data_IF_205408917378
#
_entry.id   IF_205408917378
#
_cell.length_a   1.000
_cell.length_b   1.000
_cell.length_c   1.000
_cell.angle_alpha   90.00
_cell.angle_beta   90.00
_cell.angle_gamma   90.00
#
_symmetry.space_group_name_H-M   'P 1'
#
loop_
_entity.id
_entity.type
_entity.pdbx_description
1 polymer ?
#
# COMPACT_ATOMS: atom_id res chain seq x y z
N UNK A 1 13.60 -26.81 -0.97
CA UNK A 1 14.17 -24.57 0.25
C UNK A 1 12.20 -24.35 0.67
N UNK A 2 12.42 -23.58 1.59
CA UNK A 2 11.10 -22.91 2.55
C UNK A 2 10.74 -21.70 1.48
N UNK A 3 10.00 -21.32 1.79
CA UNK A 3 9.19 -20.29 1.05
C UNK A 3 9.76 -18.76 2.03
N UNK A 4 9.67 -17.86 0.96
CA UNK A 4 10.86 -16.31 1.96
C UNK A 4 9.52 -14.98 1.52
N UNK A 5 10.01 -14.43 2.35
CA UNK A 5 9.63 -12.85 2.34
C UNK A 5 10.40 -11.92 2.34
N UNK A 6 11.45 -12.42 2.28
CA UNK A 6 12.92 -11.46 2.67
C UNK A 6 13.45 -11.29 1.19
N UNK A 7 13.17 -10.87 0.45
CA UNK A 7 13.61 -10.21 -1.01
C UNK A 7 13.16 -9.25 -1.81
N UNK A 8 13.65 -8.53 -2.46
CA UNK A 8 12.95 -7.59 -3.11
C UNK A 8 12.47 -7.86 -4.01
N UNK A 9 11.33 -7.28 -4.68
CA UNK A 9 10.75 -7.04 -5.90
C UNK A 9 10.24 -5.74 -6.63
N UNK A 10 10.35 -5.55 -7.57
CA UNK A 10 10.23 -4.78 -8.71
C UNK A 10 9.44 -4.96 -10.20
N UNK A 11 8.32 -4.73 -9.62
CA UNK A 11 7.15 -4.75 -11.08
C UNK A 11 6.97 -3.74 -11.98
N UNK A 12 7.18 -4.28 -13.48
CA UNK A 12 7.19 -3.70 -14.66
C UNK A 12 6.09 -4.24 -15.77
N UNK A 13 5.55 -3.14 -16.66
CA UNK A 13 5.10 -4.22 -17.53
C UNK A 13 5.59 -4.61 -18.57
N UNK A 14 5.54 -5.70 -19.25
CA UNK A 14 5.67 -6.03 -20.72
C UNK A 14 4.68 -5.54 -21.86
N UNK A 15 5.45 -4.22 -22.09
CA UNK A 15 4.17 -3.11 -23.26
C UNK A 15 4.38 -3.91 -24.60
N UNK A 16 5.10 -5.00 -24.89
CA UNK A 16 5.12 -5.39 -25.90
C UNK A 16 3.79 -6.70 -26.11
N UNK A 17 3.51 -6.83 -24.59
CA UNK A 17 2.10 -8.03 -25.06
C UNK A 17 1.21 -7.37 -24.55
N UNK A 18 0.96 -6.13 -24.43
CA UNK A 18 -0.36 -5.50 -24.24
C UNK A 18 -1.36 -5.25 -25.11
N UNK A 19 -2.62 -5.89 -24.88
CA UNK A 19 -3.61 -5.83 -25.66
C UNK A 19 -4.42 -4.87 -25.24
N UNK A 20 -4.81 -3.53 -26.67
CA UNK A 20 -5.83 -2.61 -26.47
C UNK A 20 -6.92 -2.51 -27.45
N UNK A 21 -7.95 -2.19 -26.60
CA UNK A 21 -9.04 -2.05 -27.36
C UNK A 21 -9.57 -1.11 -27.58
N UNK A 22 -9.96 -1.00 -28.74
CA UNK A 22 -10.70 0.24 -28.93
C UNK A 22 -12.42 0.52 -29.12
N UNK A 23 -13.20 1.38 -28.11
CA UNK A 23 -14.15 1.29 -28.06
C UNK A 23 -14.84 2.61 -28.82
N UNK A 24 -16.07 2.99 -29.11
CA UNK A 24 -16.51 4.03 -29.70
C UNK A 24 -17.70 3.95 -29.44
N UNK A 25 -18.23 5.28 -28.75
CA UNK A 25 -19.32 5.42 -28.50
C UNK A 25 -20.15 6.76 -28.67
N UNK A 26 -21.52 7.39 -29.01
CA UNK A 26 -22.31 8.52 -29.52
C UNK A 26 -22.49 9.00 -28.13
N UNK A 27 -22.64 10.28 -27.72
CA UNK A 27 -23.06 10.61 -26.84
C UNK A 27 -24.62 11.56 -26.76
N UNK A 28 -25.35 12.02 -26.20
CA UNK A 28 -27.09 12.26 -26.41
C UNK A 28 -26.72 13.57 -27.28
N UNK A 29 -25.43 14.25 -27.74
CA UNK A 29 -25.24 14.76 -28.42
C UNK A 29 -25.23 14.69 -30.16
N UNK A 30 -25.01 13.53 -29.88
CA UNK A 30 -24.78 12.86 -31.16
C UNK A 30 -22.94 13.11 -31.58
N UNK A 31 -22.37 13.32 -30.28
CA UNK A 31 -20.76 13.09 -30.67
C UNK A 31 -20.37 11.83 -30.03
N UNK A 32 -19.17 11.40 -31.32
CA UNK A 32 -19.13 10.51 -31.42
C UNK A 32 -17.36 10.26 -30.82
N UNK A 33 -17.20 9.60 -29.76
CA UNK A 33 -15.86 9.73 -29.07
C UNK A 33 -14.95 8.36 -29.18
N UNK A 34 -14.58 7.81 -28.71
CA UNK A 34 -13.18 7.06 -28.86
C UNK A 34 -12.63 6.51 -27.69
N UNK A 35 -12.47 5.60 -27.20
CA UNK A 35 -11.65 5.64 -26.36
C UNK A 35 -10.85 4.19 -26.71
N UNK A 36 -9.44 3.85 -25.68
CA UNK A 36 -8.91 2.66 -25.96
C UNK A 36 -8.07 2.52 -24.37
N UNK A 37 -8.53 1.51 -24.17
CA UNK A 37 -8.03 1.17 -23.40
C UNK A 37 -7.27 -0.58 -23.07
N UNK A 38 -6.55 -0.88 -22.23
CA UNK A 38 -5.65 -2.10 -22.23
C UNK A 38 -6.38 -2.94 -21.57
N UNK A 39 -7.12 -4.33 -22.18
CA UNK A 39 -7.47 -5.42 -21.62
C UNK A 39 -6.77 -6.54 -21.42
N UNK A 40 -5.31 -6.69 -21.73
CA UNK A 40 -4.24 -7.40 -21.04
C UNK A 40 -3.12 -6.88 -20.96
N UNK A 41 -2.11 -7.09 -20.06
CA UNK A 41 -0.82 -7.26 -19.74
C UNK A 41 -0.15 -8.09 -19.33
N UNK A 42 1.45 -8.27 -19.66
CA UNK A 42 2.35 -9.39 -19.03
C UNK A 42 2.63 -8.36 -17.65
N UNK A 43 2.62 -8.55 -16.54
CA UNK A 43 3.06 -7.94 -15.51
C UNK A 43 4.83 -9.08 -15.04
N UNK A 44 5.73 -8.35 -15.17
CA UNK A 44 6.74 -8.62 -15.00
C UNK A 44 7.36 -7.90 -13.60
N UNK A 45 8.09 -9.58 -12.47
CA UNK A 45 8.31 -9.43 -11.36
C UNK A 45 9.68 -9.68 -11.37
N UNK A 46 10.74 -8.56 -11.29
CA UNK A 46 12.22 -9.23 -11.18
C UNK A 46 12.61 -9.04 -9.59
N UNK A 47 12.76 -9.94 -8.93
CA UNK A 47 13.15 -10.28 -7.34
C UNK A 47 14.41 -10.78 -7.37
N UNK A 48 14.96 -9.99 -6.42
CA UNK A 48 16.39 -10.06 -5.93
C UNK A 48 16.45 -10.29 -4.10
N UNK A 49 17.68 -11.14 -4.03
CA UNK A 49 18.12 -11.37 -2.75
C UNK A 49 19.14 -10.90 -1.97
N UNK A 50 19.31 -9.76 -1.09
CA UNK A 50 20.58 -9.08 -1.08
C UNK A 50 21.90 -10.07 -0.41
N UNK A 51 22.82 -10.07 -0.95
CA UNK A 51 24.13 -10.68 -0.37
C UNK A 51 24.43 -11.30 0.49
N UNK A 52 24.58 -10.19 1.86
CA UNK A 52 24.06 -10.58 3.27
C UNK A 52 23.19 -11.59 3.94
N UNK A 53 22.45 -11.98 2.94
CA UNK A 53 20.96 -12.87 3.78
C UNK A 53 21.77 -14.41 3.93
N UNK A 54 22.80 -14.54 3.13
CA UNK A 54 23.03 -15.72 2.53
C UNK A 54 22.41 -16.76 1.55
N UNK A 55 21.35 -16.63 1.02
CA UNK A 55 20.34 -17.50 0.37
C UNK A 55 20.31 -17.03 -0.81
N UNK A 56 19.82 -18.18 -1.57
CA UNK A 56 19.62 -17.85 -3.12
C UNK A 56 18.20 -18.65 -3.63
N UNK A 57 17.97 -17.83 -4.74
CA UNK A 57 16.53 -18.90 -5.03
C UNK A 57 16.34 -19.75 -5.55
N UNK A 58 15.38 -21.15 -5.22
CA UNK A 58 15.31 -22.29 -5.65
C UNK A 58 14.64 -22.32 -6.88
N UNK A 59 13.24 -21.66 -6.80
CA UNK A 59 12.13 -22.08 -7.37
C UNK A 59 11.16 -21.31 -6.90
N UNK A 60 10.13 -21.02 -7.50
CA UNK A 60 8.63 -20.30 -7.40
C UNK A 60 7.45 -21.54 -7.37
N UNK A 61 6.63 -21.50 -6.85
CA UNK A 61 5.34 -21.67 -7.15
C UNK A 61 3.74 -20.94 -7.59
N UNK A 62 3.00 -20.80 -8.41
CA UNK A 62 2.28 -20.34 -8.73
C UNK A 62 0.64 -21.01 -8.03
N UNK A 63 -0.05 -20.54 -7.37
CA UNK A 63 -1.25 -20.90 -6.73
C UNK A 63 -2.33 -20.58 -6.67
N UNK A 64 -3.74 -20.98 -7.52
CA UNK A 64 -4.71 -19.85 -7.51
C UNK A 64 -5.18 -20.19 -6.32
N UNK A 65 -6.25 -19.05 -5.84
CA UNK A 65 -6.75 -18.25 -4.59
C UNK A 65 -8.14 -17.27 -5.09
N UNK A 66 -8.95 -17.47 -4.10
CA UNK A 66 -10.07 -17.03 -4.76
C UNK A 66 -10.21 -15.10 -4.99
N UNK A 67 -8.84 -14.82 -4.38
CA UNK A 67 -8.39 -13.25 -4.72
C UNK A 67 -7.43 -13.59 -5.73
N UNK A 68 -6.96 -14.24 -6.80
CA UNK A 68 -5.91 -14.21 -8.05
C UNK A 68 -5.56 -15.40 -7.98
N UNK A 69 -3.99 -15.32 -8.05
CA UNK A 69 -2.98 -15.35 -8.38
C UNK A 69 -1.72 -15.65 -7.35
N UNK A 70 -1.54 -16.71 -6.34
CA UNK A 70 -0.11 -15.83 -5.34
C UNK A 70 1.16 -16.83 -5.98
N UNK A 71 1.66 -15.86 -5.75
CA UNK A 71 3.49 -16.35 -6.36
C UNK A 71 4.01 -16.50 -4.93
N UNK A 72 4.90 -17.84 -4.49
CA UNK A 72 5.36 -17.97 -3.50
C UNK A 72 6.72 -18.50 -3.86
N UNK A 73 7.92 -17.77 -3.01
CA UNK A 73 8.90 -18.07 -4.02
C UNK A 73 9.64 -18.73 -2.53
N UNK A 74 10.67 -19.36 -3.27
CA UNK A 74 11.42 -20.52 -2.16
C UNK A 74 12.93 -20.06 -2.25
N UNK A 75 13.51 -20.48 -1.33
CA UNK A 75 14.67 -19.83 -1.09
C UNK A 75 15.89 -21.48 -0.40
N UNK A 76 17.10 -21.77 -0.88
CA UNK A 76 17.65 -22.34 0.26
C UNK A 76 19.11 -21.57 0.30
N UNK A 77 20.03 -22.14 1.07
CA UNK A 77 21.36 -21.89 1.38
C UNK A 77 21.94 -21.34 0.00
N UNK A 78 23.15 -19.81 0.04
CA UNK A 78 23.36 -19.77 -1.42
C UNK A 78 24.96 -21.16 -1.23
N UNK A 79 24.73 -21.38 -2.67
CA UNK A 79 26.25 -22.17 -2.57
C UNK A 79 26.98 -21.90 -4.13
N UNK A 80 27.78 -22.74 -4.80
CA UNK A 80 28.08 -23.08 -5.80
C UNK A 80 26.79 -23.81 -6.92
N UNK A 81 26.21 -24.70 -6.35
CA UNK A 81 25.20 -25.18 -6.60
C UNK A 81 23.82 -24.45 -6.77
N UNK A 82 23.55 -23.30 -5.69
CA UNK A 82 22.62 -22.98 -6.17
C UNK A 82 22.69 -21.47 -5.95
N UNK A 83 23.45 -20.80 -7.01
CA UNK A 83 23.93 -19.31 -7.20
C UNK A 83 23.11 -18.43 -7.11
N UNK A 84 21.67 -18.44 -7.56
CA UNK A 84 20.84 -17.70 -8.18
C UNK A 84 20.55 -16.54 -7.42
N UNK A 85 20.77 -15.17 -7.46
CA UNK A 85 19.80 -14.29 -6.47
C UNK A 85 19.15 -13.20 -7.42
N UNK A 86 19.06 -13.18 -8.35
CA UNK A 86 17.86 -12.77 -9.35
C UNK A 86 17.12 -13.91 -9.52
N UNK A 87 15.61 -13.65 -9.68
CA UNK A 87 14.84 -14.45 -10.31
C UNK A 87 13.54 -13.35 -11.02
N UNK A 88 13.29 -13.66 -12.35
CA UNK A 88 12.14 -13.05 -12.99
C UNK A 88 11.41 -13.87 -13.24
N UNK A 89 9.42 -13.15 -13.03
CA UNK A 89 8.43 -14.16 -13.31
C UNK A 89 7.97 -13.29 -14.16
N UNK A 90 6.99 -14.09 -15.02
CA UNK A 90 5.93 -13.24 -16.07
C UNK A 90 4.91 -13.91 -15.56
N UNK A 91 4.04 -13.20 -15.62
CA UNK A 91 2.41 -13.66 -15.38
C UNK A 91 1.41 -12.43 -16.42
N UNK A 92 0.59 -12.57 -17.19
CA UNK A 92 -0.21 -12.16 -17.78
C UNK A 92 -1.26 -11.77 -17.12
N UNK A 93 -2.15 -10.45 -16.85
CA UNK A 93 -3.31 -10.27 -16.36
C UNK A 93 -4.39 -9.64 -17.54
N UNK A 94 -5.30 -8.99 -16.71
CA UNK A 94 -6.78 -8.47 -17.80
C UNK A 94 -8.16 -9.30 -17.79
N UNK A 95 -7.81 -8.74 -19.30
CA UNK A 95 -9.31 -9.14 -20.01
C UNK A 95 -8.82 -9.40 -21.43
N UNK A 96 -9.47 -10.46 -21.84
CA UNK A 96 -9.43 -10.54 -23.32
C UNK A 96 -10.35 -10.23 -24.33
N UNK A 97 -9.75 -9.89 -25.53
CA UNK A 97 -10.88 -8.86 -26.91
C UNK A 97 -12.65 -8.67 -26.37
N UNK A 98 -12.51 -10.13 -26.10
CA UNK A 98 -13.99 -10.59 -26.03
C UNK A 98 -14.82 -9.63 -24.45
N UNK A 99 -13.64 -9.47 -23.35
CA UNK A 99 -13.87 -9.03 -21.91
C UNK A 99 -14.08 -9.96 -21.23
N UNK A 100 -13.86 -11.13 -21.79
CA UNK A 100 -13.44 -12.12 -20.94
C UNK A 100 -11.88 -12.18 -19.84
N UNK A 101 -11.96 -12.76 -18.64
CA UNK A 101 -11.29 -12.51 -17.64
C UNK A 101 -10.28 -13.34 -18.38
N UNK A 102 -8.77 -13.00 -18.77
CA UNK A 102 -7.68 -13.74 -18.84
C UNK A 102 -7.23 -13.68 -17.62
N UNK A 103 -7.23 -15.31 -16.84
CA UNK A 103 -7.03 -15.35 -15.53
C UNK A 103 -5.56 -15.31 -15.65
N UNK A 104 -5.14 -14.90 -13.91
CA UNK A 104 -5.41 -14.34 -13.14
C UNK A 104 -5.26 -12.79 -13.37
N UNK A 105 -6.92 -12.36 -12.72
CA UNK A 105 -7.11 -10.56 -12.36
C UNK A 105 -6.65 -9.93 -12.09
N UNK A 106 -6.04 -10.71 -10.89
CA UNK A 106 -4.74 -10.10 -9.72
C UNK A 106 -3.56 -11.26 -9.30
N UNK A 107 -1.99 -10.60 -9.37
CA UNK A 107 -1.37 -11.23 -8.93
C UNK A 107 -0.85 -10.95 -7.53
N UNK A 108 -1.08 -12.24 -6.65
CA UNK A 108 -0.27 -11.48 -5.44
C UNK A 108 1.42 -12.23 -5.13
N UNK A 109 2.28 -11.04 -4.45
CA UNK A 109 3.67 -11.31 -4.05
C UNK A 109 3.44 -10.98 -2.84
N UNK A 110 3.96 -11.40 -1.81
CA UNK A 110 4.60 -10.80 -0.60
C UNK A 110 3.61 -10.11 0.13
N UNK A 111 2.07 -10.63 -0.08
CA UNK A 111 0.96 -9.42 0.74
C UNK A 111 0.53 -8.53 -0.25
N UNK A 112 1.50 -7.96 -0.79
CA UNK A 112 0.75 -7.60 -2.24
C UNK A 112 -0.40 -7.61 -3.34
N UNK A 113 -0.79 -6.88 -3.42
CA UNK A 113 -1.74 -7.52 -4.61
C UNK A 113 -1.80 -6.21 -6.09
N UNK A 114 -1.38 -7.18 -7.33
CA UNK A 114 -0.75 -6.30 -8.62
C UNK A 114 -2.32 -6.77 -9.40
N UNK A 115 -3.31 -5.25 -9.69
CA UNK A 115 -4.04 -5.80 -10.74
C UNK A 115 -4.19 -4.57 -12.11
N UNK A 116 -4.86 -5.09 -13.16
CA UNK A 116 -5.40 -3.82 -14.39
C UNK A 116 -5.32 -2.45 -13.33
N UNK A 117 -6.02 -2.37 -12.36
CA UNK A 117 -6.19 -0.88 -11.60
C UNK A 117 -5.22 -0.87 -10.83
N UNK A 118 -4.07 -1.42 -10.06
CA UNK A 118 -3.10 -1.03 -10.44
C UNK A 118 -2.23 -1.45 -9.05
N UNK A 119 -1.89 -0.89 -7.64
CA UNK A 119 -0.83 -1.78 -6.76
C UNK A 119 -1.73 -1.29 -5.90
N UNK A 120 -1.99 -2.71 -5.20
CA UNK A 120 -2.82 -2.00 -3.35
C UNK A 120 -1.63 -3.17 -2.97
N UNK A 121 -0.95 -2.05 -1.81
CA UNK A 121 0.09 -2.88 -0.90
C UNK A 121 -0.51 -3.78 0.23
N UNK A 122 0.09 -4.74 1.14
CA UNK A 122 -0.39 -5.20 1.85
C UNK A 122 -0.58 -4.10 3.29
N UNK A 123 0.54 -3.35 3.09
CA UNK A 123 -0.06 -1.99 4.08
C UNK A 123 -1.21 -1.20 4.28
N UNK A 124 -1.96 -1.36 2.73
CA UNK A 124 -3.13 -0.82 2.66
C UNK A 124 -4.06 -1.60 3.01
N UNK A 125 -4.21 -2.61 2.68
CA UNK A 125 -4.86 -3.99 3.31
C UNK A 125 -4.81 -3.82 4.59
N UNK A 126 -3.97 -3.70 5.35
CA UNK A 126 -3.67 -4.10 6.82
C UNK A 126 -4.41 -2.51 7.37
N UNK A 127 -4.28 -1.41 6.90
CA UNK A 127 -4.68 -0.39 7.39
C UNK A 127 -5.96 -0.18 7.14
N UNK A 128 -6.59 -0.94 5.96
CA UNK A 128 -7.85 -0.44 5.53
C UNK A 128 -9.09 -1.39 6.52
N UNK A 129 -8.18 -2.74 6.62
CA UNK A 129 -8.76 -3.80 7.84
C UNK A 129 -9.14 -3.26 9.55
N UNK A 130 -8.21 -2.43 9.47
CA UNK A 130 -7.96 -1.97 10.39
C UNK A 130 -8.82 -0.21 11.08
N UNK A 131 -9.64 -0.02 10.15
CA UNK A 131 -10.25 1.11 9.84
C UNK A 131 -10.91 1.06 11.75
N UNK A 132 -10.97 2.27 11.80
CA UNK A 132 -11.97 2.00 13.35
C UNK A 132 -13.04 3.48 12.81
N UNK A 133 -14.55 3.42 12.60
CA UNK A 133 -15.34 4.23 13.26
C UNK A 133 -15.95 5.42 13.67
N UNK A 134 -15.45 4.89 15.40
CA UNK A 134 -15.33 5.87 16.61
C UNK A 134 -13.95 6.27 17.22
N UNK A 135 -13.77 7.59 16.91
CA UNK A 135 -12.36 8.16 17.56
C UNK A 135 -12.11 7.98 18.54
N UNK A 136 -13.70 7.66 19.55
CA UNK A 136 -13.66 7.24 21.05
C UNK A 136 -12.66 6.03 21.21
N UNK A 137 -12.59 4.89 20.57
CA UNK A 137 -11.61 3.61 21.04
C UNK A 137 -9.80 4.13 20.13
N UNK A 138 -9.64 4.67 21.42
CA UNK A 138 -8.30 5.03 21.35
C UNK A 138 -6.98 3.68 21.05
N UNK A 139 -7.72 2.64 21.27
CA UNK A 139 -6.78 1.55 21.42
C UNK A 139 -6.63 1.29 19.79
N UNK A 140 -7.52 1.27 19.04
CA UNK A 140 -7.90 1.06 17.65
C UNK A 140 -7.19 2.31 16.83
N UNK A 141 -7.31 3.69 17.41
CA UNK A 141 -6.61 4.93 16.99
C UNK A 141 -5.33 4.27 16.86
N UNK A 142 -4.97 4.16 18.00
CA UNK A 142 -3.18 3.72 18.37
C UNK A 142 -2.80 2.68 17.28
N UNK A 143 -3.71 1.83 17.29
CA UNK A 143 -3.44 0.29 16.17
C UNK A 143 -3.27 1.57 14.71
N UNK A 144 -4.21 2.20 14.28
CA UNK A 144 -3.88 2.85 12.92
C UNK A 144 -2.32 3.79 12.76
N UNK A 145 -2.00 4.40 13.94
CA UNK A 145 -1.13 5.18 13.82
C UNK A 145 -0.30 4.32 13.82
N UNK A 146 0.31 3.28 14.70
CA UNK A 146 0.94 2.09 14.63
C UNK A 146 1.73 1.65 13.50
N UNK A 147 0.58 1.25 13.02
CA UNK A 147 0.54 0.77 11.10
C UNK A 147 1.14 1.48 10.32
N UNK A 148 0.72 2.54 10.46
CA UNK A 148 1.46 3.82 9.76
C UNK A 148 2.88 4.43 10.22
N UNK A 149 3.36 3.97 11.06
CA UNK A 149 4.59 3.86 11.64
C UNK A 149 4.75 5.27 12.27
N UNK A 150 3.76 5.94 12.71
CA UNK A 150 4.04 7.75 13.22
C UNK A 150 5.03 7.81 14.27
N UNK A 151 4.92 6.75 14.98
CA UNK A 151 5.79 6.63 16.68
C UNK A 151 7.44 6.77 16.00
N UNK A 152 7.49 5.37 15.22
CA UNK A 152 8.95 5.30 14.14
C UNK A 152 9.46 6.54 13.56
N UNK A 153 8.54 7.05 12.74
CA UNK A 153 9.00 8.29 11.93
C UNK A 153 9.22 9.48 12.60
N UNK A 154 8.60 10.00 13.43
CA UNK A 154 8.61 11.56 14.44
C UNK A 154 9.12 11.28 15.19
N UNK A 155 8.73 10.18 16.20
CA UNK A 155 8.80 10.50 18.02
C UNK A 155 7.66 9.54 18.58
N UNK A 156 8.09 9.08 20.07
CA UNK A 156 6.81 8.91 21.07
C UNK A 156 5.88 10.06 21.56
N UNK A 157 4.52 10.02 21.53
CA UNK A 157 3.55 11.10 21.64
C UNK A 157 2.26 10.31 22.67
N UNK A 158 1.97 11.27 23.07
CA UNK A 158 0.43 11.21 24.03
C UNK A 158 -0.68 11.38 23.29
N UNK A 159 -1.60 11.44 23.78
CA UNK A 159 -2.71 11.75 22.58
C UNK A 159 -3.76 12.07 23.46
N UNK A 160 -4.27 12.72 22.75
CA UNK A 160 -5.81 13.80 23.64
C UNK A 160 -7.14 13.77 22.25
N UNK A 161 -7.95 13.28 22.75
CA UNK A 161 -8.87 13.13 22.35
C UNK A 161 -9.91 14.02 22.47
N UNK A 162 -11.05 15.12 21.46
CA UNK A 162 -11.73 15.73 21.68
C UNK A 162 -13.10 15.09 21.03
N UNK A 163 -14.23 14.44 21.92
CA UNK A 163 -15.25 13.94 21.70
C UNK A 163 -16.83 14.87 22.23
N UNK A 164 -16.15 16.26 22.20
CA UNK A 164 -17.44 16.98 22.34
C UNK A 164 -17.83 17.65 21.21
N UNK A 165 -19.17 17.89 20.88
CA UNK A 165 -19.36 17.79 19.38
C UNK A 165 -18.97 19.54 19.33
N UNK A 166 -18.62 20.24 18.39
CA UNK A 166 -18.65 21.04 17.54
C UNK A 166 -19.47 21.23 17.18
N UNK A 167 -20.36 22.65 17.40
CA UNK A 167 -21.48 22.90 16.34
C UNK A 167 -21.50 23.54 15.13
N UNK A 168 -21.86 22.85 13.89
CA UNK A 168 -21.45 23.17 12.32
C UNK A 168 -20.58 22.20 11.77
N UNK A 169 -20.28 21.40 12.29
CA UNK A 169 -19.39 20.55 11.51
C UNK A 169 -19.86 18.37 11.24
N UNK A 170 -20.01 18.37 10.03
CA UNK A 170 -19.99 16.90 9.96
C UNK A 170 -19.92 15.88 10.60
N UNK A 171 -18.27 15.99 11.10
CA UNK A 171 -17.56 15.30 11.82
C UNK A 171 -16.77 16.39 13.46
N UNK A 172 -17.67 16.42 14.57
CA UNK A 172 -16.83 17.41 14.90
C UNK A 172 -15.59 16.74 16.30
N UNK A 173 -15.24 15.83 15.66
CA UNK A 173 -14.28 14.89 16.86
C UNK A 173 -13.17 15.33 16.73
N UNK A 174 -11.79 15.12 17.07
CA UNK A 174 -10.65 15.62 17.00
C UNK A 174 -9.61 14.80 17.71
N UNK A 175 -8.31 14.78 17.16
CA UNK A 175 -7.20 13.50 18.01
C UNK A 175 -5.74 14.78 17.39
N UNK A 176 -5.81 15.14 18.79
CA UNK A 176 -4.40 15.79 18.50
C UNK A 176 -3.24 14.86 19.36
N UNK A 177 -2.09 14.57 18.63
CA UNK A 177 -0.82 13.95 18.78
C UNK A 177 0.03 14.93 19.65
N UNK A 178 0.30 14.64 20.66
CA UNK A 178 1.31 15.33 21.31
C UNK A 178 2.58 14.87 21.43
N UNK A 179 3.95 15.29 20.44
CA UNK A 179 5.17 14.65 20.60
C UNK A 179 6.17 15.06 21.28
N UNK A 180 6.81 13.81 21.92
CA UNK A 180 7.69 14.49 23.25
C UNK A 180 9.56 14.89 22.94
N UNK A 181 9.12 14.52 21.81
CA UNK A 181 10.58 15.46 21.08
C UNK A 181 10.24 17.17 20.93
N UNK A 182 11.82 17.96 21.63
CA UNK A 182 11.76 19.23 21.21
C UNK A 182 11.14 19.39 19.86
N UNK A 183 10.86 20.65 19.54
CA UNK A 183 10.95 20.98 18.13
C UNK A 183 12.58 21.51 17.52
N UNK A 184 12.71 21.09 16.62
CA UNK A 184 14.20 21.16 16.33
C UNK A 184 14.23 22.38 14.47
N UNK A 185 14.86 23.12 14.51
CA UNK A 185 14.73 23.90 13.20
C UNK A 185 15.26 23.14 12.66
N UNK A 186 14.64 23.00 11.40
CA UNK A 186 15.37 22.57 10.34
C UNK A 186 14.78 20.71 9.88
N UNK A 187 14.04 20.44 10.97
CA UNK A 187 13.54 19.35 10.67
C UNK A 187 11.91 19.17 10.86
N UNK A 188 11.58 20.48 11.54
CA UNK A 188 9.79 20.49 11.38
C UNK A 188 9.27 20.45 10.12
N UNK A 189 9.90 21.38 8.91
CA UNK A 189 9.38 20.84 7.72
C UNK A 189 9.09 19.67 7.34
N UNK A 190 9.88 18.24 7.49
CA UNK A 190 9.90 17.16 7.48
C UNK A 190 8.84 16.61 7.95
N UNK A 191 8.94 16.37 9.33
CA UNK A 191 8.22 15.79 10.56
C UNK A 191 6.86 16.83 9.68
N UNK A 192 6.48 17.50 9.72
CA UNK A 192 5.28 18.03 9.63
C UNK A 192 4.82 17.26 7.99
N UNK A 193 5.49 17.89 7.15
CA UNK A 193 4.75 17.06 5.98
C UNK A 193 4.59 15.39 6.10
N UNK A 194 5.24 14.79 6.58
CA UNK A 194 5.37 13.15 7.11
C UNK A 194 3.76 13.00 7.91
N UNK A 195 3.80 14.16 8.97
CA UNK A 195 2.55 13.93 9.99
C UNK A 195 1.34 14.62 8.74
N UNK A 196 1.49 15.34 7.85
CA UNK A 196 -0.01 15.67 6.73
C UNK A 196 0.05 14.69 6.42
N UNK A 197 0.60 13.46 5.66
CA UNK A 197 0.31 12.66 4.69
C UNK A 197 -0.15 11.53 5.73
N UNK A 198 0.27 11.38 6.94
CA UNK A 198 -0.71 10.43 8.14
C UNK A 198 -1.92 10.92 7.99
N UNK A 199 -2.47 12.24 8.55
CA UNK A 199 -3.16 12.49 9.04
C UNK A 199 -4.44 12.60 8.02
N UNK A 200 -3.92 12.81 6.88
CA UNK A 200 -5.03 12.04 5.59
C UNK A 200 -4.95 11.02 5.73
N UNK A 201 -4.45 9.88 5.80
CA UNK A 201 -5.01 8.33 5.74
C UNK A 201 -5.89 8.15 7.49
N UNK A 202 -5.16 8.65 8.47
CA UNK A 202 -6.08 8.52 9.84
C UNK A 202 -7.41 8.86 9.40
N UNK A 203 -7.53 10.30 8.77
CA UNK A 203 -8.69 10.98 8.59
C UNK A 203 -10.23 10.08 7.73
N UNK A 204 -9.35 9.00 6.90
CA UNK A 204 -9.69 8.34 6.03
C UNK A 204 -10.32 7.02 6.43
N UNK A 205 -9.64 6.97 7.55
CA UNK A 205 -9.92 5.56 8.09
C UNK A 205 -10.73 5.21 9.67
N UNK A 206 -10.87 6.72 10.13
CA UNK A 206 -11.54 6.86 11.52
C UNK A 206 -13.05 7.81 10.90
N UNK A 207 -13.80 6.84 10.67
CA UNK A 207 -15.20 7.46 10.46
C UNK A 207 -16.35 8.88 11.02
N UNK A 208 -15.64 9.17 12.31
CA UNK A 208 -16.46 10.21 12.71
C UNK A 208 -15.00 11.20 13.06
N UNK A 209 -13.63 11.39 13.29
CA UNK A 209 -12.43 11.92 13.42
C UNK A 209 -12.76 12.50 12.14
N UNK A 210 -12.76 14.07 12.36
CA UNK A 210 -13.33 15.80 11.37
C UNK A 210 -11.30 16.56 11.48
N UNK A 211 -10.75 16.32 12.49
CA UNK A 211 -9.97 16.73 12.93
C UNK A 211 -8.21 16.19 12.98
N UNK A 212 -7.32 15.94 12.57
CA UNK A 212 -5.80 15.56 12.84
C UNK A 212 -5.00 16.25 13.36
N UNK A 213 -4.93 16.97 14.72
CA UNK A 213 -3.67 17.88 15.44
C UNK A 213 -2.40 17.07 15.42
N UNK A 214 -1.11 17.94 15.64
CA UNK A 214 -0.44 17.43 16.40
C UNK A 214 0.69 18.79 16.69
N UNK A 215 1.35 18.89 17.85
CA UNK A 215 2.20 19.65 18.21
C UNK A 215 3.33 19.01 18.97
N UNK A 216 4.55 19.67 19.19
CA UNK A 216 5.94 18.99 19.46
C UNK A 216 5.97 19.81 20.65
N UNK A 217 6.44 18.93 21.99
CA UNK A 217 7.38 19.99 23.36
C UNK A 217 7.91 21.21 22.54
N UNK A 218 8.02 22.28 23.36
CA UNK A 218 8.53 23.44 22.98
C UNK A 218 9.91 23.11 24.70
N UNK A 219 10.95 23.60 24.86
CA UNK A 219 11.92 23.73 25.61
C UNK A 219 11.40 23.99 27.48
N UNK A 220 10.39 25.23 26.72
CA UNK A 220 9.72 25.91 27.75
C UNK A 220 8.08 24.94 28.02
N UNK A 221 8.24 24.06 27.87
CA UNK A 221 6.40 23.41 28.20
C UNK A 221 5.87 23.35 27.02
N UNK A 222 4.43 22.76 26.94
CA UNK A 222 3.74 22.92 25.77
C UNK A 222 3.26 24.08 25.67
#
# INVERSE_FOLDING_TARGET
GSPIEDFHVLVTTDTDSRVVKTETFTDQNGETRTFSHATSETLVFNCWIEESSGLAFSHYKLKETDDGLDIIVYAVPFSRFHPMRTLQIKVPVGYDEDGKSVDPTAVNIKGDTYSGYGLITKKAKDLYAARNPYIGDISADQRLANLLGVGEAIGSYTNKLNTQESEGFEYPYSWELIFDRPWTDGYDKIYNQKMKAYAYVLLALIDNCGEIKWTYQTEDGI
#
